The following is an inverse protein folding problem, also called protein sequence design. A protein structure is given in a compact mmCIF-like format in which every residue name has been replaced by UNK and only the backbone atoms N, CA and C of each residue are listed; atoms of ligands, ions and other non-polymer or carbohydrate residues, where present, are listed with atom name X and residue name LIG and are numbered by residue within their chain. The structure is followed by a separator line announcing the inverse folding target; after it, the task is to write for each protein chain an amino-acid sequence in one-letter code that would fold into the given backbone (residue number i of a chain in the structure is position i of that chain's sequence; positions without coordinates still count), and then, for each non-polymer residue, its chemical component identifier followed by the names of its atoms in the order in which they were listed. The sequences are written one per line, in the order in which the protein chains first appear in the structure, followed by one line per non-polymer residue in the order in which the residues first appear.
data_IF_668771839229
#
_entry.id   IF_668771839229
#
_cell.length_a   1.000
_cell.length_b   1.000
_cell.length_c   1.000
_cell.angle_alpha   90.00
_cell.angle_beta   90.00
_cell.angle_gamma   90.00
#
_symmetry.space_group_name_H-M   'P 1'
#
loop_
_entity.id
_entity.type
_entity.pdbx_description
1 polymer ?
#
# COMPACT_ATOMS: atom_id res chain seq x y z
N UNK A 1 -29.18 18.09 -17.05
CA UNK A 1 -27.85 18.51 -17.05
C UNK A 1 -27.31 17.13 -17.55
N UNK A 2 -26.59 17.07 -18.14
CA UNK A 2 -25.75 16.04 -18.45
C UNK A 2 -24.74 15.75 -17.91
N UNK A 3 -24.27 14.85 -17.22
CA UNK A 3 -23.01 14.57 -16.63
C UNK A 3 -22.05 14.05 -17.34
N UNK A 4 -20.95 14.95 -17.62
CA UNK A 4 -19.54 14.89 -18.63
C UNK A 4 -18.65 13.36 -17.34
N UNK A 5 -18.16 12.62 -18.62
CA UNK A 5 -17.54 11.06 -18.20
C UNK A 5 -16.49 11.76 -17.42
N UNK A 6 -16.20 11.29 -16.11
CA UNK A 6 -14.70 11.97 -15.16
C UNK A 6 -13.47 10.95 -15.59
N UNK A 7 -13.14 10.81 -17.33
CA UNK A 7 -12.50 9.94 -17.59
C UNK A 7 -11.54 10.59 -18.63
N UNK A 8 -9.82 10.82 -17.59
CA UNK A 8 -8.86 11.23 -18.62
C UNK A 8 -8.55 10.14 -19.66
N UNK A 9 -9.20 10.43 -20.64
CA UNK A 9 -8.38 9.55 -22.76
C UNK A 9 -6.92 9.79 -22.40
N UNK A 10 -5.95 9.22 -21.21
CA UNK A 10 -5.21 8.70 -21.06
C UNK A 10 -4.77 7.28 -21.48
N UNK A 11 -5.03 6.77 -22.46
CA UNK A 11 -4.77 5.33 -22.72
C UNK A 11 -3.46 5.14 -23.06
N UNK A 12 -3.19 4.09 -21.59
CA UNK A 12 -1.72 3.13 -21.93
C UNK A 12 -2.22 2.27 -21.41
N UNK A 13 -2.56 1.17 -22.74
CA UNK A 13 -2.52 -0.41 -22.74
C UNK A 13 -4.60 -0.23 -22.24
N UNK A 14 -5.31 0.20 -23.50
CA UNK A 14 -6.77 -0.34 -23.68
C UNK A 14 -6.52 -1.84 -23.77
N UNK A 15 -7.36 -2.17 -22.61
CA UNK A 15 -8.20 -3.70 -22.85
C UNK A 15 -9.56 -3.27 -23.19
N UNK A 16 -9.64 -3.75 -24.28
CA UNK A 16 -11.31 -4.10 -24.26
C UNK A 16 -11.38 -5.21 -23.93
N UNK A 17 -11.80 -5.43 -22.87
CA UNK A 17 -12.27 -6.61 -21.97
C UNK A 17 -13.34 -7.59 -22.23
N UNK A 18 -12.85 -8.59 -22.90
CA UNK A 18 -13.50 -9.50 -23.58
C UNK A 18 -14.11 -10.11 -22.65
N UNK A 19 -15.09 -10.32 -22.59
CA UNK A 19 -16.63 -11.19 -21.24
C UNK A 19 -16.22 -12.55 -21.19
N UNK A 20 -16.06 -13.21 -22.19
CA UNK A 20 -15.53 -14.63 -22.10
C UNK A 20 -14.55 -15.30 -22.21
N UNK A 21 -13.53 -14.12 -21.87
CA UNK A 21 -11.56 -14.89 -22.02
C UNK A 21 -11.48 -14.33 -20.27
N UNK A 22 -12.20 -12.99 -20.17
CA UNK A 22 -11.63 -12.06 -18.82
C UNK A 22 -12.69 -12.37 -17.35
N UNK A 23 -14.15 -12.92 -17.93
CA UNK A 23 -15.18 -12.86 -16.81
C UNK A 23 -16.16 -11.85 -17.21
N UNK A 24 -16.96 -11.54 -16.33
CA UNK A 24 -17.89 -10.73 -16.46
C UNK A 24 -17.35 -9.31 -15.51
N UNK A 25 -16.76 -8.05 -16.22
CA UNK A 25 -16.29 -6.80 -15.22
C UNK A 25 -17.29 -6.90 -14.06
N UNK A 26 -16.81 -7.10 -12.90
CA UNK A 26 -17.30 -6.61 -11.76
C UNK A 26 -16.36 -5.03 -10.96
N UNK A 27 -16.98 -4.32 -9.95
CA UNK A 27 -16.77 -3.16 -9.63
C UNK A 27 -15.20 -3.09 -9.42
N UNK A 28 -14.69 -4.12 -8.70
CA UNK A 28 -13.40 -4.58 -9.04
C UNK A 28 -12.17 -3.97 -9.80
N UNK A 29 -12.62 -4.36 -11.13
CA UNK A 29 -11.77 -3.76 -12.13
C UNK A 29 -12.03 -2.65 -12.49
N UNK A 30 -13.08 -1.60 -11.62
CA UNK A 30 -12.93 -0.08 -11.73
C UNK A 30 -12.54 0.42 -10.84
N UNK A 31 -11.90 -0.30 -9.93
CA UNK A 31 -11.20 0.56 -8.40
C UNK A 31 -9.59 0.76 -9.06
N UNK A 32 -9.87 2.17 -9.54
CA UNK A 32 -8.75 2.50 -9.99
C UNK A 32 -8.22 3.29 -8.67
N UNK A 33 -6.60 3.45 -8.56
CA UNK A 33 -6.33 4.44 -7.34
C UNK A 33 -6.72 5.18 -7.38
N UNK A 34 -6.23 6.34 -6.22
CA UNK A 34 -6.66 7.42 -6.44
C UNK A 34 -5.38 8.27 -7.36
N UNK A 35 -4.93 8.06 -7.88
CA UNK A 35 -3.82 8.80 -8.53
C UNK A 35 -3.48 7.75 -10.31
N UNK A 36 -3.72 7.99 -11.37
CA UNK A 36 -2.93 6.67 -12.13
C UNK A 36 -1.49 6.46 -12.36
N UNK A 37 -0.48 7.47 -11.74
CA UNK A 37 0.69 7.46 -11.38
C UNK A 37 1.19 6.52 -10.68
N UNK A 38 0.29 6.60 -9.71
CA UNK A 38 0.42 5.53 -8.49
C UNK A 38 0.56 3.92 -9.20
N UNK A 39 -0.39 4.11 -10.07
CA UNK A 39 -0.23 2.35 -10.03
C UNK A 39 0.80 2.10 -11.38
N UNK A 40 1.23 2.76 -12.14
CA UNK A 40 2.41 2.34 -12.63
C UNK A 40 3.62 3.03 -11.61
N UNK A 41 3.87 4.04 -10.95
CA UNK A 41 5.22 3.52 -9.77
C UNK A 41 5.19 2.37 -9.03
N UNK A 42 4.00 1.56 -8.51
CA UNK A 42 3.94 0.26 -7.98
C UNK A 42 4.58 -0.75 -8.78
N UNK A 43 3.56 -0.93 -9.68
CA UNK A 43 4.53 -1.55 -10.86
C UNK A 43 5.94 -1.77 -11.16
N UNK A 44 6.38 -0.56 -11.12
CA UNK A 44 7.65 -0.50 -11.51
C UNK A 44 8.58 -1.09 -10.32
N UNK A 45 8.28 -0.44 -9.42
CA UNK A 45 8.92 -0.67 -7.91
C UNK A 45 8.76 -2.37 -7.31
N UNK A 46 7.43 -3.17 -7.78
CA UNK A 46 7.34 -4.68 -8.05
C UNK A 46 8.21 -4.97 -8.53
N UNK A 47 8.13 -4.63 -10.06
CA UNK A 47 8.87 -5.74 -10.99
C UNK A 47 10.66 -5.43 -10.85
N UNK A 48 11.27 -4.26 -10.56
CA UNK A 48 12.60 -3.90 -9.62
C UNK A 48 12.84 -4.92 -7.99
N UNK A 49 12.11 -4.78 -7.56
CA UNK A 49 11.96 -5.98 -6.41
C UNK A 49 11.83 -7.05 -6.94
N UNK A 50 11.26 -7.62 -7.96
CA UNK A 50 11.30 -9.46 -8.60
C UNK A 50 12.76 -9.49 -9.28
N UNK A 51 13.44 -8.68 -10.05
CA UNK A 51 14.72 -8.81 -10.23
C UNK A 51 16.00 -8.50 -9.46
N UNK A 52 15.99 -7.74 -8.80
CA UNK A 52 16.66 -7.45 -7.41
C UNK A 52 16.46 -9.08 -6.91
N UNK A 53 16.08 -9.29 -6.27
CA UNK A 53 15.55 -10.89 -5.42
C UNK A 53 15.84 -11.91 -6.55
N UNK A 54 15.46 -12.13 -8.04
CA UNK A 54 16.27 -13.27 -8.97
C UNK A 54 17.84 -13.08 -9.03
N UNK A 55 18.37 -11.85 -8.70
CA UNK A 55 19.93 -11.41 -9.11
C UNK A 55 20.60 -11.79 -7.86
N UNK A 56 19.92 -11.49 -6.51
CA UNK A 56 20.36 -12.30 -5.18
C UNK A 56 20.52 -13.68 -5.31
N UNK A 57 19.06 -14.56 -5.73
CA UNK A 57 19.04 -16.00 -5.54
C UNK A 57 20.35 -16.50 -6.33
N UNK A 58 20.85 -15.49 -7.04
CA UNK A 58 21.39 -16.11 -8.05
C UNK A 58 23.06 -16.44 -8.07
N UNK A 59 23.43 -15.06 -7.31
CA UNK A 59 24.59 -15.15 -6.56
C UNK A 59 25.04 -15.38 -5.25
N UNK A 60 24.09 -15.50 -4.49
CA UNK A 60 23.65 -15.68 -3.06
C UNK A 60 23.36 -16.81 -2.96
N UNK A 61 22.71 -17.36 -3.54
CA UNK A 61 21.85 -18.67 -3.48
C UNK A 61 20.30 -18.70 -3.00
N UNK A 62 19.41 -19.20 -3.03
CA UNK A 62 18.00 -19.09 -2.81
C UNK A 62 17.71 -18.86 -1.45
N UNK A 63 18.97 -19.13 0.07
CA UNK A 63 19.02 -19.10 1.37
C UNK A 63 18.93 -17.20 1.95
N UNK A 64 19.46 -16.40 0.74
CA UNK A 64 19.36 -15.23 1.08
C UNK A 64 18.35 -14.00 0.88
N UNK A 65 17.66 -14.30 -0.17
CA UNK A 65 16.65 -13.30 -0.24
C UNK A 65 15.44 -14.08 0.61
N UNK A 66 15.84 -15.88 1.05
CA UNK A 66 14.80 -15.72 1.86
C UNK A 66 15.19 -15.48 3.62
N UNK A 67 16.14 -15.26 4.09
CA UNK A 67 16.47 -14.74 4.88
C UNK A 67 16.08 -12.95 4.84
N UNK A 68 16.63 -12.20 3.62
CA UNK A 68 15.91 -11.12 3.56
C UNK A 68 14.10 -11.10 3.90
N UNK A 69 13.43 -11.50 3.34
CA UNK A 69 11.78 -12.17 3.59
C UNK A 69 11.66 -11.98 4.69
N UNK A 70 12.00 -12.69 6.02
CA UNK A 70 12.13 -13.00 7.54
C UNK A 70 12.33 -11.60 7.83
N UNK A 71 13.68 -10.81 8.04
CA UNK A 71 13.92 -9.82 8.34
C UNK A 71 13.00 -8.95 8.22
N UNK A 72 12.35 -8.75 6.81
CA UNK A 72 10.95 -8.08 6.47
C UNK A 72 10.08 -7.86 7.30
N UNK A 73 9.66 -9.56 7.26
CA UNK A 73 8.54 -9.59 8.33
C UNK A 73 8.73 -9.20 9.72
N UNK A 74 9.83 -9.43 10.35
CA UNK A 74 10.54 -9.23 11.41
C UNK A 74 10.27 -7.64 11.58
N UNK A 75 10.53 -7.02 11.08
CA UNK A 75 10.47 -5.35 10.93
C UNK A 75 9.36 -4.76 10.56
N UNK A 76 8.09 -5.38 10.12
CA UNK A 76 6.75 -5.18 9.64
C UNK A 76 6.23 -4.93 10.81
N UNK A 77 6.27 -5.81 11.76
CA UNK A 77 5.73 -6.12 12.94
C UNK A 77 5.66 -4.76 14.49
N UNK A 78 6.93 -4.43 14.14
CA UNK A 78 6.85 -3.11 15.57
C UNK A 78 5.97 -2.12 15.06
N UNK A 79 5.17 -2.11 15.82
CA UNK A 79 4.20 -1.11 15.76
C UNK A 79 3.48 -0.78 16.96
N UNK A 80 3.41 0.98 17.37
CA UNK A 80 2.58 1.57 18.66
C UNK A 80 1.40 0.75 18.65
N UNK A 81 0.61 1.31 19.55
CA UNK A 81 -0.72 0.83 19.93
C UNK A 81 -1.59 1.73 18.70
N UNK A 82 -2.77 1.68 18.24
CA UNK A 82 -3.24 2.35 17.49
C UNK A 82 -3.81 3.49 18.15
N UNK A 83 -3.09 4.63 17.18
CA UNK A 83 -3.47 5.92 17.95
C UNK A 83 -3.14 7.39 16.98
N UNK A 84 -2.96 8.24 17.57
CA UNK A 84 -3.08 9.39 16.43
C UNK A 84 -1.60 9.85 15.73
N UNK A 85 -0.43 8.95 16.43
CA UNK A 85 0.77 8.94 16.38
C UNK A 85 1.32 7.70 15.10
N UNK A 86 1.31 7.49 14.31
CA UNK A 86 1.74 6.18 13.06
C UNK A 86 3.01 5.98 13.73
N UNK A 87 3.32 4.53 13.88
CA UNK A 87 5.23 3.72 13.65
C UNK A 87 5.42 4.63 12.64
N UNK A 88 6.71 5.41 12.59
CA UNK A 88 7.92 5.13 11.59
C UNK A 88 8.81 3.88 11.93
N UNK A 89 8.25 3.40 10.59
CA UNK A 89 9.05 1.63 10.32
C UNK A 89 10.78 1.40 9.82
N UNK A 90 11.57 2.75 10.29
CA UNK A 90 12.60 3.03 9.91
C UNK A 90 13.20 2.21 9.76
N UNK A 91 13.53 0.80 10.66
CA UNK A 91 14.51 -0.41 10.12
C UNK A 91 13.99 -1.13 9.11
N UNK A 92 12.94 -1.40 8.76
CA UNK A 92 12.22 -1.70 7.56
C UNK A 92 12.73 -0.65 6.38
N UNK A 93 12.20 0.14 6.46
CA UNK A 93 12.93 1.15 4.92
C UNK A 93 13.97 1.21 5.10
N UNK A 94 14.93 1.36 5.86
CA UNK A 94 16.38 0.92 5.82
C UNK A 94 16.51 -0.37 4.81
N UNK A 95 15.97 -1.36 5.26
CA UNK A 95 16.19 -2.62 4.88
C UNK A 95 16.04 -2.85 3.07
N UNK A 96 14.82 -1.84 3.17
CA UNK A 96 14.07 -1.96 1.34
C UNK A 96 14.73 -0.68 0.74
N UNK A 97 15.58 0.37 1.33
CA UNK A 97 16.08 1.15 0.83
C UNK A 97 15.24 2.32 0.39
N UNK A 98 14.30 2.01 1.03
CA UNK A 98 13.14 3.36 1.03
C UNK A 98 13.57 4.24 1.64
N UNK A 99 14.62 4.58 2.60
CA UNK A 99 15.01 6.01 3.46
C UNK A 99 15.45 7.08 2.59
N UNK A 100 16.40 6.66 1.31
CA UNK A 100 16.41 7.79 0.36
C UNK A 100 16.18 7.75 -1.03
N UNK A 101 14.98 7.27 -1.06
CA UNK A 101 14.12 7.45 -1.96
C UNK A 101 12.67 8.40 -2.24
N UNK A 102 12.30 8.96 -2.60
CA UNK A 102 10.70 10.13 -2.63
C UNK A 102 9.80 9.07 -2.68
N UNK A 103 8.86 9.43 -2.54
CA UNK A 103 7.61 8.61 -1.98
C UNK A 103 6.56 9.27 -3.15
N UNK A 104 5.71 9.23 -3.25
CA UNK A 104 4.48 9.52 -3.59
C UNK A 104 3.87 10.41 -2.63
N UNK A 105 3.62 10.00 -1.32
CA UNK A 105 3.13 10.70 -0.40
C UNK A 105 3.90 12.00 -0.10
N UNK A 106 4.84 11.99 -0.36
CA UNK A 106 6.16 13.15 -0.63
C UNK A 106 5.46 14.04 -1.35
N UNK A 107 5.10 14.07 -2.41
CA UNK A 107 5.06 15.02 -3.52
C UNK A 107 3.01 15.07 -3.35
N UNK A 108 2.49 14.27 -2.85
CA UNK A 108 0.87 14.29 -2.55
C UNK A 108 0.14 14.31 -1.30
N UNK A 109 1.40 14.20 -0.44
CA UNK A 109 0.67 14.71 1.30
C UNK A 109 0.63 12.90 1.49
N UNK A 110 0.91 12.60 2.30
CA UNK A 110 -0.15 11.50 3.36
C UNK A 110 -1.73 11.69 3.76
N UNK A 111 -2.67 10.75 3.67
CA UNK A 111 -3.69 10.98 3.45
C UNK A 111 -4.07 11.24 4.91
N UNK A 112 -3.31 10.81 5.87
CA UNK A 112 -3.14 10.46 7.44
C UNK A 112 -2.87 11.99 8.02
N UNK A 113 -2.27 13.21 6.88
CA UNK A 113 -1.82 14.23 7.26
C UNK A 113 -3.18 15.43 7.11
N UNK A 114 -4.19 14.88 6.36
CA UNK A 114 -4.70 15.52 6.17
C UNK A 114 -5.95 16.07 6.74
N UNK A 115 -6.08 17.72 7.03
CA UNK A 115 -7.12 18.13 8.33
C UNK A 115 -8.27 17.50 8.29
N UNK A 116 -9.09 16.62 7.46
CA UNK A 116 -10.38 16.13 7.29
C UNK A 116 -10.01 14.26 8.19
N UNK A 117 -8.45 14.15 8.31
CA UNK A 117 -7.83 12.84 8.74
C UNK A 117 -8.38 12.98 10.34
N UNK A 118 -9.55 11.93 10.61
CA UNK A 118 -9.93 11.71 12.39
C UNK A 118 -9.56 10.57 12.89
N UNK A 119 -8.25 10.84 14.01
CA UNK A 119 -8.00 9.93 14.41
C UNK A 119 -8.82 8.92 15.01
N UNK A 120 -7.82 7.44 15.00
CA UNK A 120 -8.73 6.34 15.80
C UNK A 120 -8.67 6.43 17.07
N UNK A 121 -9.77 6.03 18.01
CA UNK A 121 -9.63 5.84 19.37
C UNK A 121 -8.40 4.72 19.69
N UNK A 122 -7.78 5.22 20.55
CA UNK A 122 -7.17 3.59 21.14
C UNK A 122 -7.03 2.85 21.80
N UNK A 123 -8.20 3.86 22.73
CA UNK A 123 -8.66 2.41 23.64
C UNK A 123 -9.94 1.30 22.89
N UNK A 124 -10.85 1.38 21.69
CA UNK A 124 -11.71 0.96 21.49
C UNK A 124 -10.40 0.12 19.99
N UNK A 125 -9.31 0.26 19.90
CA UNK A 125 -8.43 0.46 18.51
C UNK A 125 -7.57 -1.04 19.46
N UNK A 126 -7.36 -1.01 20.28
CA UNK A 126 -6.71 -2.00 21.16
C UNK A 126 -7.69 -3.24 21.25
N UNK A 127 -8.96 -3.17 21.86
CA UNK A 127 -9.44 -3.92 22.30
C UNK A 127 -10.19 -4.93 20.59
N UNK A 128 -10.21 -4.29 19.38
CA UNK A 128 -10.54 -4.90 18.59
C UNK A 128 -9.26 -5.30 17.92
N UNK A 129 -8.33 -5.26 18.61
CA UNK A 129 -6.37 -6.15 18.51
C UNK A 129 -6.79 -6.83 19.00
N UNK A 130 -6.82 -6.75 20.26
CA UNK A 130 -6.99 -8.11 21.07
C UNK A 130 -8.08 -9.11 21.31
N UNK A 131 -9.31 -8.60 20.35
CA UNK A 131 -10.01 -8.89 20.00
C UNK A 131 -11.54 -9.60 21.02
N UNK A 132 -11.37 -8.43 21.55
CA UNK A 132 -12.38 -7.94 23.01
C UNK A 132 -13.61 -7.73 22.24
N UNK A 133 -12.88 -6.15 21.28
CA UNK A 133 -14.69 -5.69 20.56
C UNK A 133 -14.48 -6.51 18.91
N UNK A 134 -15.33 -6.33 18.29
CA UNK A 134 -15.46 -6.34 17.04
C UNK A 134 -15.58 -5.24 16.11
N UNK A 135 -15.24 -5.47 14.80
CA UNK A 135 -15.85 -4.56 13.99
C UNK A 135 -14.76 -3.56 13.56
N UNK A 136 -14.62 -2.33 12.67
CA UNK A 136 -13.65 -1.05 12.30
C UNK A 136 -13.65 -0.80 13.86
N UNK A 137 -12.28 -0.08 13.75
CA UNK A 137 -11.88 1.00 14.60
C UNK A 137 -13.00 2.13 14.73
N UNK A 138 -13.13 2.64 15.75
CA UNK A 138 -14.19 3.85 15.47
C UNK A 138 -13.10 4.86 15.97
N UNK A 139 -13.63 6.25 15.53
CA UNK A 139 -13.07 7.52 14.96
C UNK A 139 -12.96 7.86 16.37
N UNK A 140 -11.90 8.74 16.89
CA UNK A 140 -11.64 9.37 18.12
C UNK A 140 -12.89 10.37 18.14
N UNK A 141 -13.50 10.91 19.16
CA UNK A 141 -14.77 11.99 19.31
C UNK A 141 -13.88 13.54 19.44
N UNK A 142 -12.74 13.64 18.94
CA UNK A 142 -12.14 14.91 18.60
C UNK A 142 -12.11 15.14 17.64
#
# INVERSE_FOLDING_TARGET
MEEAPKTLAHQIGGIQNDALRFGLHGVKSDLVGSHPLEAAHRSIIKNQEDMKRKVLANTYGSAFPLKMDLDRQILSRFQRPPGPIPSSMVGLEAMTGSLDDFGFEDYLNDPRESEVYRPQDMHHGMEVRLGISRGPVCPSFV
#
